data_IF_193415980759
#
_entry.id   IF_193415980759
#
_cell.length_a   1.000
_cell.length_b   1.000
_cell.length_c   1.000
_cell.angle_alpha   90.00
_cell.angle_beta   90.00
_cell.angle_gamma   90.00
#
_symmetry.space_group_name_H-M   'P 1'
#
loop_
_entity.id
_entity.type
_entity.pdbx_description
1 polymer ?
#
# COMPACT_ATOMS: atom_id res chain seq x y z
N UNK A 1 -14.68 -31.41 73.11
CA UNK A 1 -15.33 -31.95 71.35
C UNK A 1 -15.20 -30.05 70.89
N UNK A 2 -14.50 -30.46 69.26
CA UNK A 2 -13.78 -29.20 69.18
C UNK A 2 -14.48 -27.86 68.27
N UNK A 3 -15.15 -26.83 68.63
CA UNK A 3 -16.03 -25.79 67.54
C UNK A 3 -14.99 -25.32 67.20
N UNK A 4 -13.39 -25.15 67.71
CA UNK A 4 -12.46 -24.15 67.37
C UNK A 4 -12.12 -25.00 65.41
N UNK A 5 -12.04 -26.12 65.39
CA UNK A 5 -11.20 -26.91 64.56
C UNK A 5 -12.48 -26.83 63.34
N UNK A 6 -14.14 -27.19 63.51
CA UNK A 6 -14.38 -26.82 63.34
C UNK A 6 -14.93 -25.69 62.49
N UNK A 7 -14.98 -24.47 62.62
CA UNK A 7 -15.26 -23.16 62.32
C UNK A 7 -13.91 -22.94 61.25
N UNK A 8 -12.87 -23.45 61.30
CA UNK A 8 -11.31 -23.41 60.71
C UNK A 8 -11.45 -24.28 59.44
N UNK A 9 -11.93 -25.39 59.76
CA UNK A 9 -12.46 -26.14 58.59
C UNK A 9 -13.80 -25.56 57.17
N UNK A 10 -14.72 -24.83 57.79
CA UNK A 10 -15.56 -24.25 57.10
C UNK A 10 -15.45 -22.41 56.63
N UNK A 11 -13.92 -22.35 57.31
CA UNK A 11 -13.61 -20.96 56.52
C UNK A 11 -12.43 -21.21 55.43
N UNK A 12 -11.39 -22.68 55.63
CA UNK A 12 -10.63 -22.72 53.90
C UNK A 12 -11.69 -23.24 53.73
N UNK A 13 -12.98 -24.40 53.52
CA UNK A 13 -14.17 -24.63 52.42
C UNK A 13 -14.45 -23.47 51.81
N UNK A 14 -15.06 -21.90 52.50
CA UNK A 14 -15.60 -20.95 51.89
C UNK A 14 -14.63 -20.07 50.99
N UNK A 15 -13.50 -20.02 51.69
CA UNK A 15 -12.27 -19.86 51.01
C UNK A 15 -12.37 -20.30 48.85
N UNK A 16 -11.71 -21.63 49.63
CA UNK A 16 -12.01 -22.54 48.75
C UNK A 16 -12.90 -22.52 47.06
N UNK A 17 -14.39 -22.68 47.57
CA UNK A 17 -15.64 -22.23 46.64
C UNK A 17 -15.08 -20.78 46.38
N UNK A 18 -14.82 -19.90 47.29
CA UNK A 18 -14.70 -18.19 46.97
C UNK A 18 -13.88 -18.39 45.75
N UNK A 19 -12.63 -18.84 45.89
CA UNK A 19 -11.64 -18.97 44.63
C UNK A 19 -12.16 -20.08 43.41
N UNK A 20 -12.42 -20.89 43.31
CA UNK A 20 -13.28 -21.86 42.60
C UNK A 20 -14.46 -20.97 41.51
N UNK A 21 -15.15 -20.29 42.24
CA UNK A 21 -16.22 -19.48 41.97
C UNK A 21 -15.69 -18.02 40.91
N UNK A 22 -14.32 -17.45 41.61
CA UNK A 22 -13.35 -16.34 41.20
C UNK A 22 -12.91 -16.82 39.64
N UNK A 23 -12.19 -18.48 39.57
CA UNK A 23 -11.80 -18.94 38.51
C UNK A 23 -12.95 -19.33 37.41
N UNK A 24 -14.24 -19.66 37.88
CA UNK A 24 -15.07 -20.18 36.93
C UNK A 24 -15.75 -18.53 36.14
N UNK A 25 -15.74 -17.45 36.99
CA UNK A 25 -16.10 -15.82 36.11
C UNK A 25 -15.34 -15.55 35.73
N UNK A 26 -14.08 -15.82 36.19
CA UNK A 26 -12.57 -16.09 34.89
C UNK A 26 -13.04 -15.71 33.74
N UNK A 27 -13.04 -17.26 33.69
CA UNK A 27 -13.55 -18.42 32.09
C UNK A 27 -14.39 -17.90 31.46
N UNK A 28 -15.46 -17.62 32.05
CA UNK A 28 -16.21 -17.03 31.07
C UNK A 28 -16.59 -15.59 30.60
N UNK A 29 -15.92 -15.00 31.62
CA UNK A 29 -15.41 -13.34 31.07
C UNK A 29 -14.42 -13.76 30.02
N UNK A 30 -13.45 -14.25 30.11
CA UNK A 30 -12.44 -14.86 28.51
C UNK A 30 -13.49 -15.49 27.41
N UNK A 31 -14.39 -16.34 27.70
CA UNK A 31 -14.62 -17.44 26.82
C UNK A 31 -16.39 -15.97 26.23
N UNK A 32 -16.69 -15.51 27.28
CA UNK A 32 -17.50 -14.48 26.81
C UNK A 32 -17.19 -13.18 25.51
N UNK A 33 -15.70 -12.71 25.95
CA UNK A 33 -14.97 -11.88 25.06
C UNK A 33 -14.89 -12.69 24.13
N UNK A 34 -14.30 -13.56 24.17
CA UNK A 34 -13.38 -14.72 22.62
C UNK A 34 -14.42 -15.13 21.93
N UNK A 35 -15.53 -15.25 22.23
CA UNK A 35 -16.82 -15.30 21.61
C UNK A 35 -17.62 -13.90 20.70
N UNK A 36 -17.34 -12.61 21.44
CA UNK A 36 -17.44 -11.19 20.79
C UNK A 36 -16.89 -11.23 19.89
N UNK A 37 -15.45 -11.43 20.13
CA UNK A 37 -14.27 -11.41 18.84
C UNK A 37 -14.45 -12.01 17.46
N UNK A 38 -14.93 -13.12 17.87
CA UNK A 38 -15.33 -14.44 17.10
C UNK A 38 -16.53 -14.00 16.33
N UNK A 39 -17.51 -13.24 16.97
CA UNK A 39 -18.49 -13.06 16.21
C UNK A 39 -18.45 -11.36 15.62
N UNK A 40 -17.85 -10.39 16.25
CA UNK A 40 -16.99 -9.14 15.25
C UNK A 40 -16.33 -9.73 13.82
N UNK A 41 -15.36 -10.88 14.31
CA UNK A 41 -14.58 -11.48 12.94
C UNK A 41 -15.75 -11.72 11.97
N UNK A 42 -16.54 -12.81 12.13
CA UNK A 42 -17.11 -13.01 11.22
C UNK A 42 -18.38 -12.22 10.68
N UNK A 43 -18.96 -11.24 11.23
CA UNK A 43 -19.31 -9.88 10.88
C UNK A 43 -19.03 -8.97 10.16
N UNK A 44 -17.11 -9.19 10.44
CA UNK A 44 -16.94 -8.31 9.41
C UNK A 44 -16.34 -8.73 8.02
N UNK A 45 -16.35 -10.49 7.63
CA UNK A 45 -16.01 -11.12 7.07
C UNK A 45 -17.43 -10.98 5.83
N UNK A 46 -18.46 -11.23 6.44
CA UNK A 46 -20.05 -11.41 5.91
C UNK A 46 -20.24 -9.78 5.33
N UNK A 47 -19.68 -8.58 6.04
CA UNK A 47 -19.68 -7.26 5.38
C UNK A 47 -18.94 -7.18 4.39
N UNK A 48 -17.72 -7.28 4.30
CA UNK A 48 -16.49 -7.85 3.76
C UNK A 48 -17.19 -8.52 2.05
N UNK A 49 -17.40 -9.49 1.88
CA UNK A 49 -18.28 -10.52 1.26
C UNK A 49 -19.25 -9.73 0.84
N UNK A 50 -20.41 -9.16 1.09
CA UNK A 50 -21.55 -8.09 0.71
C UNK A 50 -20.99 -7.21 -0.11
N UNK A 51 -19.88 -6.51 0.49
CA UNK A 51 -19.47 -5.27 -0.48
C UNK A 51 -19.18 -5.90 -1.69
N UNK A 52 -18.38 -6.57 -1.68
CA UNK A 52 -17.36 -7.68 -2.81
C UNK A 52 -18.27 -8.12 -4.04
N UNK A 53 -19.51 -8.97 -3.21
CA UNK A 53 -20.44 -9.18 -4.51
C UNK A 53 -21.42 -7.99 -4.45
N UNK A 54 -21.62 -6.91 -4.23
CA UNK A 54 -22.38 -5.79 -4.59
C UNK A 54 -23.77 -5.87 -4.18
N UNK A 55 -23.58 -6.60 -2.92
CA UNK A 55 -25.13 -6.64 -2.40
C UNK A 55 -24.92 -5.65 -1.06
N UNK A 56 -23.77 -4.65 -0.19
CA UNK A 56 -23.93 -4.50 0.33
C UNK A 56 -23.29 -2.78 -0.14
N UNK A 57 -24.21 -1.82 -0.57
CA UNK A 57 -24.04 -0.41 -1.10
C UNK A 57 -23.54 0.19 0.04
N UNK A 58 -23.08 0.19 0.82
CA UNK A 58 -22.03 0.86 2.33
C UNK A 58 -21.04 1.41 0.87
N UNK A 59 -20.82 2.46 1.47
CA UNK A 59 -19.51 2.56 0.30
C UNK A 59 -19.96 3.05 -1.27
N UNK A 60 -21.10 3.14 -2.05
CA UNK A 60 -21.13 3.97 -2.65
C UNK A 60 -20.61 5.27 -3.35
N UNK A 61 -20.15 5.62 -2.55
CA UNK A 61 -19.59 6.99 -2.71
C UNK A 61 -18.05 6.81 -3.24
N UNK A 62 -17.68 5.92 -2.47
CA UNK A 62 -16.04 5.65 -3.26
C UNK A 62 -15.97 5.20 -5.15
N UNK A 63 -16.31 6.60 -5.62
CA UNK A 63 -16.14 6.33 -6.88
C UNK A 63 -14.91 6.11 -7.62
N UNK A 64 -14.52 4.49 -7.55
CA UNK A 64 -13.45 4.05 -7.77
C UNK A 64 -12.98 4.51 -9.33
N UNK A 65 -13.41 5.12 -10.11
CA UNK A 65 -13.75 5.39 -11.78
C UNK A 65 -12.32 6.49 -11.13
N UNK A 66 -12.72 7.60 -10.29
CA UNK A 66 -11.80 8.56 -10.38
C UNK A 66 -10.62 8.41 -9.56
N UNK A 67 -10.58 7.56 -8.97
CA UNK A 67 -8.75 6.81 -8.71
C UNK A 67 -8.24 5.97 -10.04
N UNK A 68 -7.36 6.95 -11.03
CA UNK A 68 -7.00 7.11 -12.04
C UNK A 68 -5.35 5.95 -11.89
N UNK A 69 -4.61 6.25 -10.37
CA UNK A 69 -3.42 5.88 -10.25
C UNK A 69 -2.95 5.93 -8.85
N UNK A 70 -3.00 4.24 -8.11
CA UNK A 70 -2.44 4.41 -7.09
C UNK A 70 -1.04 4.06 -6.63
N UNK A 71 -0.28 4.44 -5.73
CA UNK A 71 1.12 3.95 -5.51
C UNK A 71 0.93 3.74 -4.18
N UNK A 72 1.75 2.45 -3.55
CA UNK A 72 1.79 2.20 -2.28
C UNK A 72 3.36 1.67 -2.23
N UNK A 73 3.30 2.67 -0.83
CA UNK A 73 4.86 2.54 -0.26
C UNK A 73 4.98 1.48 0.79
N UNK A 74 5.66 0.56 0.94
CA UNK A 74 5.96 -0.55 1.10
C UNK A 74 7.64 -0.53 1.97
N UNK A 75 7.42 -0.53 3.14
CA UNK A 75 8.54 -0.47 3.81
C UNK A 75 9.37 -2.19 3.43
N UNK A 76 11.05 -1.45 3.26
CA UNK A 76 11.50 -2.43 2.86
C UNK A 76 11.51 -4.32 3.35
N UNK A 77 11.39 -3.93 4.65
CA UNK A 77 11.22 -5.28 5.94
C UNK A 77 9.67 -6.10 5.15
N UNK A 78 8.70 -5.11 5.13
CA UNK A 78 7.68 -5.77 5.08
C UNK A 78 7.48 -6.07 3.38
N UNK A 79 8.11 -5.46 2.17
CA UNK A 79 8.68 -6.16 0.89
C UNK A 79 9.21 -7.33 1.19
N UNK A 80 9.59 -8.14 1.79
CA UNK A 80 10.06 -9.31 1.35
C UNK A 80 8.60 -10.26 1.72
N UNK A 81 7.86 -9.36 2.27
CA UNK A 81 6.50 -10.31 2.30
C UNK A 81 5.77 -10.66 1.11
N UNK A 82 5.93 -11.27 -0.20
CA UNK A 82 5.49 -11.04 -1.22
C UNK A 82 4.31 -11.59 -1.55
N UNK A 83 3.57 -12.85 -0.48
CA UNK A 83 2.43 -13.41 -0.68
C UNK A 83 1.60 -12.19 0.15
N UNK A 84 2.38 -11.14 1.07
CA UNK A 84 1.08 -10.72 1.47
C UNK A 84 0.59 -9.35 -0.12
N UNK A 85 1.72 -8.77 -0.55
CA UNK A 85 2.02 -8.30 -1.75
C UNK A 85 1.31 -8.56 -3.05
N UNK A 86 1.17 -9.66 -3.11
CA UNK A 86 -0.33 -10.43 -3.93
C UNK A 86 -1.40 -10.71 -3.74
N UNK A 87 -1.84 -10.86 -2.24
CA UNK A 87 -2.87 -10.84 -1.64
C UNK A 87 -3.55 -9.54 -1.71
N UNK A 88 -2.60 -8.21 -1.68
CA UNK A 88 -2.83 -7.53 -1.26
C UNK A 88 -3.43 -6.65 -3.27
N UNK A 89 -2.16 -6.80 -4.01
CA UNK A 89 -3.19 -6.98 -5.15
C UNK A 89 -4.47 -7.25 -5.87
N UNK A 90 -4.51 -8.73 -5.45
CA UNK A 90 -5.61 -9.25 -5.33
C UNK A 90 -7.03 -8.50 -5.23
N UNK A 91 -6.95 -7.75 -4.21
CA UNK A 91 -7.99 -7.17 -3.53
C UNK A 91 -8.51 -6.08 -4.17
N UNK A 92 -7.14 -5.13 -4.72
CA UNK A 92 -7.21 -4.27 -5.17
C UNK A 92 -7.75 -4.32 -6.89
N UNK A 93 -7.28 -5.70 -7.37
CA UNK A 93 -8.00 -6.22 -8.95
C UNK A 93 -9.58 -6.37 -8.81
N UNK A 94 -10.06 -7.08 -7.46
CA UNK A 94 -11.29 -7.20 -7.05
C UNK A 94 -12.18 -5.84 -6.95
N UNK A 95 -11.50 -4.87 -6.59
CA UNK A 95 -12.44 -3.79 -6.32
C UNK A 95 -11.96 -2.90 -7.45
N UNK A 96 -11.52 -2.55 -8.54
CA UNK A 96 -11.25 -2.67 -10.10
C UNK A 96 -10.54 -1.16 -9.97
N UNK A 97 -9.27 -1.23 -9.32
CA UNK A 97 -8.37 0.07 -9.90
C UNK A 97 -7.58 -0.63 -10.82
N UNK A 98 -7.51 0.50 -11.40
CA UNK A 98 -6.61 -0.02 -13.11
C UNK A 98 -4.92 0.42 -12.99
N UNK A 99 -4.63 0.71 -12.57
CA UNK A 99 -3.50 1.35 -11.89
C UNK A 99 -2.53 0.98 -10.67
N UNK A 100 -1.66 0.52 -10.07
CA UNK A 100 -0.91 0.53 -9.28
C UNK A 100 0.77 0.70 -9.76
N UNK A 101 1.25 1.53 -8.52
CA UNK A 101 2.75 1.81 -8.77
C UNK A 101 3.29 0.93 -7.29
N UNK A 102 3.92 0.03 -7.17
CA UNK A 102 4.88 -0.85 -5.61
C UNK A 102 5.95 -0.08 -5.97
N UNK A 103 6.24 0.48 -4.28
CA UNK A 103 7.29 1.21 -4.52
C UNK A 103 8.26 0.35 -3.18
N UNK A 104 9.21 -0.07 -3.01
CA UNK A 104 9.97 -0.12 -1.91
C UNK A 104 11.58 0.58 -1.90
N UNK A 105 11.88 1.12 -1.23
CA UNK A 105 13.10 1.40 -1.19
C UNK A 105 14.69 0.82 -1.94
N UNK A 106 14.36 -0.31 -1.04
CA UNK A 106 15.76 -1.19 -1.79
C UNK A 106 15.66 -2.06 -2.74
N UNK A 107 14.47 -1.65 -3.85
CA UNK A 107 13.87 -2.56 -4.70
C UNK A 107 13.79 -3.65 -4.96
N UNK A 108 13.47 -4.72 -4.26
CA UNK A 108 12.84 -5.80 -3.63
C UNK A 108 11.70 -6.03 -4.47
N UNK A 109 10.58 -5.39 -4.89
CA UNK A 109 9.62 -5.70 -5.46
C UNK A 109 10.11 -5.55 -6.68
N UNK A 110 10.89 -4.55 -7.07
CA UNK A 110 11.46 -4.31 -8.27
C UNK A 110 12.08 -5.63 -8.91
N UNK A 111 12.92 -6.31 -7.82
CA UNK A 111 13.47 -8.20 -8.29
C UNK A 111 12.80 -8.54 -8.01
N UNK A 112 11.65 -9.12 -7.80
CA UNK A 112 10.36 -9.67 -7.56
C UNK A 112 9.63 -9.71 -9.16
N UNK A 113 9.39 -8.81 -10.07
CA UNK A 113 8.41 -8.65 -10.60
C UNK A 113 7.64 -9.36 -11.36
N UNK A 114 8.73 -10.47 -11.80
CA UNK A 114 7.93 -11.21 -12.62
C UNK A 114 7.21 -12.83 -11.67
N UNK A 115 7.81 -13.29 -10.60
CA UNK A 115 7.01 -13.53 -9.52
C UNK A 115 5.97 -13.28 -8.80
N UNK A 116 5.86 -11.61 -9.04
CA UNK A 116 4.63 -11.19 -8.88
C UNK A 116 3.70 -10.98 -10.12
N UNK A 117 3.89 -11.15 -11.11
CA UNK A 117 3.01 -11.01 -12.55
C UNK A 117 2.80 -12.33 -12.65
N UNK A 118 3.65 -13.48 -12.89
CA UNK A 118 3.15 -14.65 -12.93
C UNK A 118 1.93 -15.02 -11.70
N UNK A 119 1.89 -14.44 -10.55
CA UNK A 119 0.48 -15.70 -10.05
C UNK A 119 -0.69 -13.97 -9.88
N UNK A 120 -0.98 -13.14 -10.75
CA UNK A 120 -1.53 -12.21 -11.31
C UNK A 120 -1.83 -12.43 -12.67
N UNK A 121 -2.94 -13.17 -12.83
CA UNK A 121 -3.31 -13.81 -14.44
C UNK A 121 -3.88 -12.58 -14.51
N UNK A 122 -4.47 -11.36 -14.66
CA UNK A 122 -4.76 -10.32 -15.07
C UNK A 122 -3.80 -9.02 -14.68
N UNK A 123 -2.62 -8.82 -14.76
CA UNK A 123 -1.64 -8.11 -14.88
C UNK A 123 -0.88 -7.93 -15.56
N UNK A 124 -0.66 -6.61 -16.41
CA UNK A 124 0.63 -5.88 -17.13
C UNK A 124 1.63 -5.21 -16.64
N UNK A 125 2.36 -5.23 -17.30
CA UNK A 125 3.55 -4.35 -16.75
C UNK A 125 3.41 -2.68 -17.73
N UNK A 126 3.83 -1.68 -17.14
CA UNK A 126 3.60 -0.53 -16.93
C UNK A 126 4.36 -0.02 -18.26
N UNK A 127 5.67 -0.48 -18.56
CA UNK A 127 6.63 -0.74 -19.26
C UNK A 127 6.02 -0.92 -20.91
N UNK A 128 5.31 -1.89 -21.08
CA UNK A 128 5.03 -2.32 -21.69
C UNK A 128 3.61 -2.07 -22.25
N UNK A 129 2.99 -1.57 -21.55
CA UNK A 129 1.35 -1.00 -21.95
C UNK A 129 1.46 0.33 -22.76
N UNK A 130 2.20 1.06 -23.71
CA UNK A 130 2.05 1.66 -24.66
C UNK A 130 0.87 2.21 -24.40
N UNK A 131 0.76 3.49 -24.68
CA UNK A 131 -0.69 4.55 -24.37
C UNK A 131 -1.56 4.12 -25.13
N UNK A 132 -1.83 2.87 -26.14
CA UNK A 132 -2.91 2.57 -26.95
C UNK A 132 -3.70 1.30 -26.66
N UNK A 133 -3.17 0.77 -25.16
CA UNK A 133 -3.99 -0.19 -24.68
C UNK A 133 -5.51 -0.23 -23.87
N UNK A 134 -5.81 1.34 -24.14
CA UNK A 134 -6.69 1.89 -22.79
C UNK A 134 -7.93 0.88 -22.90
N UNK A 135 -8.34 -0.01 -24.19
CA UNK A 135 -9.67 -0.88 -23.90
C UNK A 135 -9.83 -2.20 -23.75
N UNK A 136 -9.13 -2.45 -23.33
CA UNK A 136 -8.97 -4.04 -22.56
C UNK A 136 -9.38 -3.91 -21.03
N UNK A 137 -10.58 -4.86 -20.95
CA UNK A 137 -11.45 -4.98 -20.05
C UNK A 137 -11.32 -4.82 -18.47
N UNK A 138 -12.72 -4.54 -17.57
CA UNK A 138 -12.48 -4.34 -16.25
C UNK A 138 -11.57 -5.55 -15.19
N UNK A 139 -11.12 -6.09 -15.51
CA UNK A 139 -10.27 -6.77 -14.98
C UNK A 139 -9.05 -6.60 -15.19
N UNK A 140 -8.40 -6.11 -15.51
CA UNK A 140 -6.77 -6.07 -15.67
C UNK A 140 -5.92 -5.11 -15.02
N UNK A 141 -5.20 -4.90 -14.20
CA UNK A 141 -4.30 -4.35 -13.76
C UNK A 141 -3.03 -3.92 -14.46
N UNK A 142 -3.09 -2.36 -14.30
CA UNK A 142 -1.45 -2.09 -14.82
C UNK A 142 -0.24 -1.69 -13.55
N UNK A 143 0.90 -2.56 -13.61
CA UNK A 143 1.96 -2.77 -12.46
C UNK A 143 3.01 -1.91 -12.87
N UNK A 144 3.08 -0.56 -12.35
CA UNK A 144 4.35 -0.07 -12.75
C UNK A 144 5.43 -0.32 -11.10
N UNK A 145 7.29 -1.07 -10.82
CA UNK A 145 7.97 -1.10 -10.23
C UNK A 145 8.60 -0.09 -9.69
N UNK A 146 8.46 0.66 -8.58
CA UNK A 146 9.45 2.31 -7.91
C UNK A 146 10.73 1.71 -7.34
N UNK A 147 11.47 2.10 -6.65
CA UNK A 147 12.40 2.14 -5.93
C UNK A 147 13.17 3.56 -5.54
N UNK A 148 13.92 3.70 -4.40
CA UNK A 148 14.84 4.64 -3.99
C UNK A 148 15.51 5.75 -5.72
N UNK A 149 16.23 4.60 -6.12
CA UNK A 149 16.98 5.44 -7.51
C UNK A 149 15.86 6.30 -8.47
N UNK A 150 14.66 5.84 -8.37
CA UNK A 150 13.77 6.35 -8.95
C UNK A 150 13.05 7.97 -8.66
N UNK A 151 13.80 8.48 -7.51
CA UNK A 151 13.16 9.17 -7.24
C UNK A 151 14.72 10.78 -7.24
N UNK A 152 15.46 10.97 -6.27
CA UNK A 152 16.20 12.33 -6.23
C UNK A 152 17.27 11.55 -6.85
N UNK A 153 17.67 10.12 -7.58
CA UNK A 153 19.00 10.34 -8.55
C UNK A 153 18.45 10.39 -9.48
N UNK A 154 17.00 10.20 -9.92
CA UNK A 154 16.57 10.46 -11.26
C UNK A 154 16.36 12.18 -11.60
N UNK A 155 16.03 12.56 -10.76
CA UNK A 155 15.92 13.58 -10.67
C UNK A 155 17.49 14.69 -11.17
N UNK A 156 18.49 14.12 -10.29
CA UNK A 156 19.95 13.96 -10.55
C UNK A 156 20.20 14.21 -12.03
N UNK A 157 19.80 13.04 -12.61
CA UNK A 157 20.46 12.59 -13.76
C UNK A 157 19.40 13.27 -15.17
N UNK A 158 18.25 13.54 -14.63
CA UNK A 158 17.51 14.42 -15.76
C UNK A 158 18.21 16.21 -15.91
N UNK A 159 18.50 16.70 -14.26
CA UNK A 159 18.54 17.39 -14.33
C UNK A 159 20.46 18.11 -15.26
N UNK A 160 20.91 16.74 -14.83
CA UNK A 160 22.26 17.01 -15.59
C UNK A 160 22.26 16.48 -17.32
N UNK A 161 21.05 15.86 -17.88
CA UNK A 161 20.68 15.77 -19.25
C UNK A 161 20.54 17.21 -19.63
N UNK A 162 19.58 18.41 -18.79
CA UNK A 162 19.26 19.44 -19.64
C UNK A 162 20.46 20.57 -19.08
N UNK A 163 21.23 20.78 -18.37
CA UNK A 163 22.17 21.00 -18.36
C UNK A 163 23.71 20.56 -19.37
N UNK A 164 23.71 19.48 -19.68
CA UNK A 164 24.52 18.72 -21.09
C UNK A 164 23.53 19.23 -22.34
N UNK A 165 22.37 19.29 -22.40
CA UNK A 165 21.73 19.67 -24.04
C UNK A 165 21.76 21.45 -23.80
N UNK A 166 22.19 22.49 -22.82
CA UNK A 166 22.12 23.85 -22.36
C UNK A 166 23.98 24.05 -23.07
N UNK A 167 24.55 23.08 -22.50
CA UNK A 167 26.00 23.68 -22.67
C UNK A 167 26.66 23.19 -24.30
N UNK A 168 25.89 22.34 -25.01
CA UNK A 168 26.03 21.63 -26.43
C UNK A 168 25.42 22.76 -27.11
N UNK A 169 24.14 23.68 -26.55
CA UNK A 169 23.58 24.77 -27.74
C UNK A 169 24.34 26.26 -27.30
N UNK A 170 24.95 26.33 -26.31
CA UNK A 170 25.61 27.67 -26.24
C UNK A 170 26.75 27.67 -26.88
N UNK A 171 27.82 26.23 -27.31
CA UNK A 171 28.71 26.49 -28.13
C UNK A 171 27.65 26.42 -29.88
N UNK A 172 27.22 26.53 -30.13
CA UNK A 172 26.52 26.95 -31.38
C UNK A 172 26.27 28.08 -31.77
N UNK A 173 26.66 29.35 -30.91
CA UNK A 173 26.97 30.77 -31.26
C UNK A 173 25.50 31.56 -31.32
N UNK A 174 24.54 30.96 -30.68
CA UNK A 174 23.13 31.79 -31.12
C UNK A 174 22.75 32.65 -29.99
N UNK A 175 22.29 33.42 -30.06
CA UNK A 175 22.46 34.64 -29.13
C UNK A 175 21.25 33.47 -27.55
N UNK A 176 21.54 34.30 -26.63
CA UNK A 176 20.88 32.99 -25.80
C UNK A 176 20.12 34.18 -24.93
N UNK A 177 18.88 33.92 -25.55
CA UNK A 177 18.10 34.37 -24.62
C UNK A 177 17.71 33.55 -23.16
N UNK A 178 17.29 34.06 -22.51
CA UNK A 178 17.53 33.95 -20.60
C UNK A 178 16.85 32.47 -21.15
N UNK A 179 17.09 31.30 -20.95
CA UNK A 179 16.40 30.17 -21.22
C UNK A 179 16.01 29.82 -19.93
N UNK A 180 14.65 30.05 -19.06
CA UNK A 180 14.17 29.71 -17.92
C UNK A 180 14.09 28.51 -17.99
N UNK A 181 14.48 27.52 -17.55
CA UNK A 181 14.24 25.61 -17.24
C UNK A 181 12.91 25.67 -16.45
N UNK A 182 12.14 25.45 -17.27
CA UNK A 182 10.32 24.81 -16.77
C UNK A 182 10.11 23.62 -16.25
N UNK A 183 9.29 23.53 -15.24
CA UNK A 183 8.61 22.52 -15.01
C UNK A 183 8.53 21.63 -16.63
N UNK A 184 8.21 21.80 -17.21
CA UNK A 184 7.95 20.97 -18.78
C UNK A 184 9.15 20.34 -19.31
N UNK A 185 10.36 21.13 -19.24
CA UNK A 185 11.83 20.85 -19.24
C UNK A 185 12.23 19.42 -18.73
N UNK A 186 12.05 19.92 -17.55
CA UNK A 186 12.34 18.93 -16.39
C UNK A 186 11.42 17.65 -16.46
N UNK A 187 10.29 17.52 -16.58
CA UNK A 187 9.35 16.94 -17.07
C UNK A 187 9.83 15.68 -18.54
N UNK A 188 9.84 16.25 -19.22
CA UNK A 188 10.80 15.49 -20.38
C UNK A 188 12.13 14.74 -20.12
N UNK A 189 13.20 15.59 -19.68
CA UNK A 189 14.14 14.94 -19.17
C UNK A 189 14.30 13.99 -18.03
N UNK A 190 12.87 13.71 -17.26
CA UNK A 190 12.52 12.51 -16.48
C UNK A 190 11.93 11.43 -17.00
N UNK A 191 11.70 11.89 -18.55
CA UNK A 191 11.09 10.72 -19.44
C UNK A 191 12.12 10.21 -20.23
N UNK A 192 13.11 10.70 -20.47
CA UNK A 192 14.28 10.82 -21.23
C UNK A 192 14.96 9.73 -20.38
N UNK A 193 15.40 9.97 -19.08
CA UNK A 193 15.92 8.76 -17.99
C UNK A 193 14.94 8.17 -17.89
N UNK A 194 14.07 7.49 -18.30
CA UNK A 194 12.47 6.84 -18.25
C UNK A 194 11.89 7.08 -16.56
N UNK A 195 11.84 7.88 -15.72
CA UNK A 195 11.24 7.79 -14.56
C UNK A 195 10.67 9.02 -14.21
N UNK A 196 10.02 9.80 -15.10
CA UNK A 196 8.55 10.50 -15.60
C UNK A 196 7.70 9.76 -14.35
N UNK A 197 6.93 9.07 -14.83
CA UNK A 197 5.70 7.81 -13.96
C UNK A 197 4.82 8.82 -14.26
N UNK A 198 3.05 8.20 -14.24
CA UNK A 198 1.86 9.25 -13.97
C UNK A 198 2.16 9.62 -12.57
N UNK A 199 1.59 10.74 -12.01
CA UNK A 199 1.30 11.08 -10.69
C UNK A 199 0.02 10.58 -10.10
N UNK A 200 0.24 9.64 -8.93
CA UNK A 200 -0.45 8.92 -7.95
C UNK A 200 -1.77 10.02 -7.60
N UNK A 201 -2.81 9.81 -7.93
CA UNK A 201 -4.17 10.41 -7.05
C UNK A 201 -4.11 9.87 -5.97
N UNK A 202 -3.91 9.04 -5.34
CA UNK A 202 -3.54 8.42 -4.16
C UNK A 202 -2.48 7.35 -3.79
N UNK A 203 -1.56 7.71 -2.77
CA UNK A 203 -0.28 6.78 -2.10
C UNK A 203 -1.03 6.28 -0.49
N UNK A 204 -1.00 5.10 -0.61
CA UNK A 204 -0.75 4.34 0.49
C UNK A 204 0.50 3.81 1.06
N UNK A 205 1.14 4.31 2.19
CA UNK A 205 1.97 3.76 3.17
C UNK A 205 1.76 3.14 4.13
N UNK A 206 2.50 1.91 3.64
CA UNK A 206 2.71 0.58 4.75
C UNK A 206 3.65 0.27 5.63
N UNK A 207 4.25 0.61 7.10
CA UNK A 207 5.11 0.61 7.74
C UNK A 207 5.14 1.65 8.69
N UNK A 208 5.94 1.35 10.16
CA UNK A 208 5.91 1.98 11.36
C UNK A 208 6.27 3.22 10.90
N UNK A 209 6.57 3.91 9.78
CA UNK A 209 7.20 5.31 9.45
C UNK A 209 6.53 5.90 8.87
N UNK A 210 5.72 6.88 9.41
CA UNK A 210 5.20 8.21 8.90
C UNK A 210 5.51 9.11 7.74
N UNK A 211 6.11 8.42 6.68
CA UNK A 211 7.18 8.73 5.74
C UNK A 211 6.73 7.98 4.54
N UNK A 212 6.83 8.62 3.09
CA UNK A 212 7.15 8.36 1.99
C UNK A 212 8.45 7.20 1.78
N UNK A 213 9.00 7.28 2.40
CA UNK A 213 10.71 6.45 1.65
C UNK A 213 11.48 6.76 1.15
N UNK A 214 10.73 7.96 0.75
CA UNK A 214 12.04 8.30 -0.75
C UNK A 214 11.52 8.02 -2.34
N UNK A 215 10.25 7.66 -1.99
CA UNK A 215 8.85 7.92 -3.51
C UNK A 215 9.27 8.87 -4.10
N UNK A 216 9.37 8.79 -5.61
CA UNK A 216 9.73 10.16 -6.37
C UNK A 216 8.78 11.35 -6.16
N UNK A 217 9.55 12.34 -5.36
CA UNK A 217 8.74 13.16 -4.73
C UNK A 217 8.09 14.38 -5.63
N UNK A 218 8.90 14.22 -7.19
CA UNK A 218 8.32 14.84 -8.20
C UNK A 218 6.74 14.91 -9.02
N UNK A 219 6.54 13.44 -7.98
CA UNK A 219 5.45 12.92 -8.70
C UNK A 219 4.32 13.11 -7.94
N UNK A 220 4.35 13.31 -6.35
CA UNK A 220 3.59 13.55 -5.47
C UNK A 220 2.76 15.04 -5.04
N UNK A 221 2.81 16.08 -6.47
CA UNK A 221 2.48 17.07 -5.47
C UNK A 221 0.99 17.45 -5.51
N UNK A 222 0.07 16.80 -5.69
CA UNK A 222 -1.16 16.59 -5.47
C UNK A 222 -1.50 15.27 -5.09
N UNK A 223 -0.95 14.44 -4.54
CA UNK A 223 -1.49 13.04 -4.21
C UNK A 223 -1.48 13.16 -2.97
N UNK A 224 -2.89 12.80 -2.55
CA UNK A 224 -3.57 12.35 -1.26
C UNK A 224 -2.81 11.21 -0.82
N UNK A 225 -2.26 11.09 0.44
CA UNK A 225 -1.35 10.26 1.16
C UNK A 225 -2.52 9.49 2.93
N UNK A 226 -2.61 8.56 2.49
CA UNK A 226 -3.38 7.59 3.93
C UNK A 226 -2.21 6.08 4.25
#
# INVERSE_FOLDING_TARGET
MDFRDTMQKVYSWACQIGNLGLWIIWLLIHFAVDLWYFALHIACAIESYLISSGILKRYKALDIDKLRYLAIVIESEEAYHIPAVIQLLQWLVDIGVKHVCLYDAEGILKKSKESILGKLNNATLFEEAGESNLLLDHKHITLEFASFPDGKEAVAKAANLLFMKYVKLGGSGKIQEEKIFTEAHMSEALRAVGCKGPEPDLLFVYGPVRCHLGFPAWRIRYTEIV
#
